data_IF_921536866247
#
_entry.id   IF_921536866247
#
_cell.length_a   1.000
_cell.length_b   1.000
_cell.length_c   1.000
_cell.angle_alpha   90.00
_cell.angle_beta   90.00
_cell.angle_gamma   90.00
#
_symmetry.space_group_name_H-M   'P 1'
#
loop_
_entity.id
_entity.type
_entity.pdbx_description
1 polymer ?
#
# COMPACT_ATOMS: atom_id res chain seq x y z
N UNK A 1 -81.39 4.66 37.20
CA UNK A 1 -80.81 6.21 36.60
C UNK A 1 -79.35 6.12 37.12
N UNK A 2 -78.71 5.61 36.19
CA UNK A 2 -77.49 6.49 35.01
C UNK A 2 -76.56 6.43 36.58
N UNK A 3 -75.30 5.79 36.74
CA UNK A 3 -74.26 5.49 37.35
C UNK A 3 -73.32 6.24 36.52
N UNK A 4 -72.48 7.06 36.54
CA UNK A 4 -71.65 7.88 35.62
C UNK A 4 -70.05 7.03 36.26
N UNK A 5 -69.42 6.00 35.58
CA UNK A 5 -68.22 5.63 36.34
C UNK A 5 -67.34 6.92 35.36
N UNK A 6 -66.44 7.13 36.29
CA UNK A 6 -65.23 7.99 35.76
C UNK A 6 -64.72 7.29 35.76
N UNK A 7 -64.26 7.00 34.75
CA UNK A 7 -62.59 6.35 34.52
C UNK A 7 -61.43 7.25 34.46
N UNK A 8 -60.95 7.51 35.67
CA UNK A 8 -59.56 8.47 35.77
C UNK A 8 -58.72 7.18 34.91
N UNK A 9 -58.45 7.69 33.68
CA UNK A 9 -56.95 7.24 32.86
C UNK A 9 -56.07 8.11 33.53
N UNK A 10 -54.98 7.17 34.56
CA UNK A 10 -53.69 7.89 35.09
C UNK A 10 -52.36 7.85 34.17
N UNK A 11 -52.74 8.38 32.72
CA UNK A 11 -51.27 7.91 31.93
C UNK A 11 -50.46 8.30 32.89
N UNK A 12 -49.67 7.64 33.41
CA UNK A 12 -48.48 7.33 33.69
C UNK A 12 -47.56 7.19 32.65
N UNK A 13 -46.81 8.95 32.59
CA UNK A 13 -46.02 9.21 31.36
C UNK A 13 -44.27 8.51 31.96
N UNK A 14 -44.21 7.48 30.92
CA UNK A 14 -43.11 7.10 31.58
C UNK A 14 -42.02 7.96 30.96
N UNK A 15 -41.07 8.86 31.01
CA UNK A 15 -40.25 9.34 31.10
C UNK A 15 -38.86 8.62 30.98
N UNK A 16 -38.42 8.19 30.07
CA UNK A 16 -37.36 7.32 29.58
C UNK A 16 -36.37 8.06 29.13
N UNK A 17 -35.59 8.51 30.23
CA UNK A 17 -34.48 9.39 29.71
C UNK A 17 -33.69 8.55 29.34
N UNK A 18 -33.38 8.74 27.65
CA UNK A 18 -32.15 8.36 27.02
C UNK A 18 -31.26 9.27 27.77
N UNK A 19 -30.62 8.41 28.21
CA UNK A 19 -29.21 8.69 28.74
C UNK A 19 -28.15 8.70 27.42
N UNK A 20 -28.51 9.65 26.56
CA UNK A 20 -27.72 9.49 25.17
C UNK A 20 -26.37 9.75 25.95
N UNK A 21 -25.18 8.38 25.57
CA UNK A 21 -23.77 8.91 25.82
C UNK A 21 -23.38 9.82 24.34
N UNK A 22 -23.25 10.73 25.04
CA UNK A 22 -22.64 11.73 23.86
C UNK A 22 -21.59 11.19 23.63
N UNK A 23 -21.36 10.46 22.45
CA UNK A 23 -19.86 10.20 21.98
C UNK A 23 -19.46 11.59 21.60
N UNK A 24 -18.36 11.83 22.31
CA UNK A 24 -17.69 12.71 22.24
C UNK A 24 -17.00 12.51 21.24
N UNK A 25 -17.54 13.23 19.84
CA UNK A 25 -16.90 13.10 18.53
C UNK A 25 -15.90 14.27 18.72
N UNK A 26 -14.77 13.44 19.48
CA UNK A 26 -12.88 13.60 18.73
C UNK A 26 -12.83 13.25 17.38
N UNK A 27 -13.01 14.49 16.56
CA UNK A 27 -12.87 14.95 15.00
C UNK A 27 -11.61 15.36 15.15
N UNK A 28 -10.56 14.39 15.61
CA UNK A 28 -9.50 13.92 15.28
C UNK A 28 -9.34 13.52 13.74
N UNK A 29 -9.33 13.92 13.42
CA UNK A 29 -8.79 13.55 11.58
C UNK A 29 -8.90 11.97 11.51
N UNK A 30 -9.76 11.02 11.76
CA UNK A 30 -9.12 9.65 11.47
C UNK A 30 -8.16 9.83 10.18
N UNK A 31 -7.06 9.89 10.46
CA UNK A 31 -6.10 9.71 10.04
C UNK A 31 -6.09 8.60 9.04
N UNK A 32 -6.66 8.46 7.78
CA UNK A 32 -6.96 7.64 6.94
C UNK A 32 -5.66 6.50 7.04
N UNK A 33 -5.44 5.46 8.19
CA UNK A 33 -4.63 4.37 7.96
C UNK A 33 -5.14 3.06 6.76
N UNK A 34 -4.01 3.49 5.96
CA UNK A 34 -4.34 2.22 4.66
C UNK A 34 -3.73 1.44 5.04
N UNK A 35 -3.34 0.82 6.33
CA UNK A 35 -3.01 -0.57 6.76
C UNK A 35 -3.93 -0.92 8.01
N UNK A 36 -4.67 -2.60 8.60
CA UNK A 36 -4.89 -2.65 9.23
C UNK A 36 -3.88 -2.54 10.38
N UNK A 37 -4.58 -1.47 12.06
CA UNK A 37 -3.88 -1.06 12.60
C UNK A 37 -3.32 -1.83 13.78
N UNK A 38 -3.41 -3.15 13.83
CA UNK A 38 -2.87 -3.94 14.67
C UNK A 38 -1.14 -4.13 14.06
N UNK A 39 0.12 -3.62 14.83
CA UNK A 39 1.27 -3.98 14.51
C UNK A 39 1.57 -4.56 15.58
N UNK A 40 1.42 -5.95 15.74
CA UNK A 40 1.80 -6.87 16.68
C UNK A 40 3.10 -7.65 16.50
N UNK A 41 3.49 -7.19 15.31
CA UNK A 41 5.09 -8.02 15.09
C UNK A 41 5.92 -6.91 14.78
N UNK A 42 7.58 -7.65 15.69
CA UNK A 42 9.07 -6.81 15.96
C UNK A 42 9.56 -7.34 14.40
N UNK A 43 9.21 -8.22 13.59
CA UNK A 43 9.64 -8.78 12.49
C UNK A 43 8.69 -9.56 11.53
N UNK A 44 9.24 -9.04 10.32
CA UNK A 44 8.60 -9.87 9.22
C UNK A 44 9.13 -11.07 8.47
N UNK A 45 8.94 -11.91 8.24
CA UNK A 45 10.19 -12.92 7.40
C UNK A 45 9.61 -13.20 6.15
N UNK A 46 9.93 -13.57 5.06
CA UNK A 46 9.43 -13.98 4.10
C UNK A 46 10.64 -15.12 3.34
N UNK A 47 9.97 -15.90 3.02
CA UNK A 47 10.99 -16.75 2.25
C UNK A 47 10.70 -17.41 0.77
N UNK A 48 11.32 -17.29 0.01
CA UNK A 48 11.14 -18.21 -1.42
C UNK A 48 11.45 -19.33 -1.44
N UNK A 49 10.53 -20.19 -2.29
CA UNK A 49 10.61 -21.95 -2.48
C UNK A 49 11.26 -22.20 -3.68
N UNK A 50 12.65 -22.51 -3.17
CA UNK A 50 13.66 -22.66 -3.48
C UNK A 50 14.93 -23.39 -2.45
N UNK A 51 15.59 -24.64 -3.29
CA UNK A 51 16.10 -25.54 -2.22
C UNK A 51 17.51 -24.21 -1.92
N UNK A 52 17.60 -23.65 -2.10
CA UNK A 52 19.02 -22.40 -1.48
C UNK A 52 18.78 -21.69 -0.69
N UNK A 53 17.06 -21.34 -0.01
CA UNK A 53 16.28 -20.85 0.61
C UNK A 53 16.40 -19.48 0.69
N UNK A 54 16.44 -18.62 -0.36
CA UNK A 54 16.28 -17.25 -0.53
C UNK A 54 15.38 -17.02 0.83
N UNK A 55 15.49 -15.97 2.18
CA UNK A 55 14.91 -15.42 2.90
C UNK A 55 15.13 -13.67 2.69
N UNK A 56 14.11 -13.26 3.38
CA UNK A 56 13.89 -11.44 3.39
C UNK A 56 13.33 -11.34 5.18
N UNK A 57 14.15 -10.25 5.79
CA UNK A 57 13.85 -10.62 7.13
C UNK A 57 13.69 -8.85 7.42
N UNK A 58 12.70 -8.26 7.90
CA UNK A 58 12.04 -7.18 7.87
C UNK A 58 12.13 -6.72 9.72
N UNK A 59 12.97 -5.76 10.10
CA UNK A 59 12.83 -5.63 11.37
C UNK A 59 12.20 -4.26 11.76
N UNK A 60 11.03 -4.34 12.35
CA UNK A 60 10.11 -3.30 13.03
C UNK A 60 10.04 -3.02 14.48
N UNK A 61 10.07 -1.61 14.59
CA UNK A 61 9.78 -0.67 15.80
C UNK A 61 8.81 0.22 15.81
N UNK A 62 7.44 -0.49 16.12
CA UNK A 62 6.37 0.20 16.26
C UNK A 62 5.41 0.55 15.06
N UNK A 63 5.25 -0.59 14.01
CA UNK A 63 5.45 -1.04 12.49
C UNK A 63 6.28 0.02 12.27
N UNK A 64 7.00 0.96 11.81
CA UNK A 64 8.13 1.69 11.85
C UNK A 64 9.17 0.76 11.11
N UNK A 65 9.63 0.42 9.70
CA UNK A 65 10.39 0.06 9.34
C UNK A 65 11.52 0.33 9.41
N UNK A 66 11.94 -0.15 10.42
CA UNK A 66 14.11 -0.45 10.39
C UNK A 66 15.04 -0.43 9.51
N UNK A 67 15.11 -2.24 9.78
CA UNK A 67 16.11 -2.68 8.91
C UNK A 67 15.78 -3.80 8.32
N UNK A 68 16.24 -4.23 7.24
CA UNK A 68 15.41 -5.52 6.15
C UNK A 68 17.28 -6.03 6.20
N UNK A 69 17.74 -7.91 6.22
CA UNK A 69 18.17 -8.53 5.66
C UNK A 69 17.35 -9.71 4.82
N UNK A 70 18.40 -9.58 3.99
CA UNK A 70 18.37 -10.64 3.21
C UNK A 70 19.52 -11.69 2.51
N UNK A 71 19.27 -13.10 2.79
CA UNK A 71 20.03 -13.70 1.90
C UNK A 71 19.69 -15.33 1.32
N UNK A 72 20.44 -15.78 0.91
CA UNK A 72 20.24 -17.42 0.95
C UNK A 72 21.38 -18.28 1.25
N UNK A 73 21.50 -19.68 1.22
CA UNK A 73 22.58 -20.82 1.36
C UNK A 73 23.17 -20.25 0.40
N UNK A 74 24.69 -20.31 0.39
CA UNK A 74 25.76 -19.82 -0.62
C UNK A 74 25.97 -18.75 -0.52
N UNK A 75 25.25 -17.22 -0.05
CA UNK A 75 24.99 -15.85 -0.20
C UNK A 75 25.23 -14.99 0.65
N UNK A 76 26.58 -13.84 0.52
CA UNK A 76 26.67 -13.01 1.85
C UNK A 76 25.18 -12.72 2.50
N UNK A 77 25.23 -12.22 3.23
CA UNK A 77 23.86 -11.39 3.93
C UNK A 77 24.30 -10.14 3.76
N UNK A 78 23.06 -9.56 3.45
CA UNK A 78 22.89 -8.07 3.08
C UNK A 78 22.15 -7.53 4.00
N UNK A 79 22.75 -6.61 4.06
CA UNK A 79 21.72 -5.38 5.19
C UNK A 79 21.46 -3.94 4.55
N UNK A 80 20.09 -3.60 4.78
CA UNK A 80 19.62 -2.10 4.64
C UNK A 80 18.93 -1.60 5.53
N UNK A 81 19.62 -0.52 5.99
CA UNK A 81 18.76 0.57 7.04
C UNK A 81 17.86 1.09 6.30
N UNK A 82 16.58 0.88 6.57
CA UNK A 82 15.31 1.25 5.35
C UNK A 82 15.06 2.88 5.57
N UNK A 83 15.17 3.50 6.88
CA UNK A 83 15.56 5.50 6.86
C UNK A 83 15.96 5.88 5.78
N UNK A 84 17.11 5.38 6.31
CA UNK A 84 18.53 6.08 5.17
C UNK A 84 18.17 5.31 4.03
N UNK A 85 17.90 4.53 3.63
CA UNK A 85 17.41 4.04 1.92
C UNK A 85 16.56 4.67 1.90
N UNK A 86 15.53 4.84 2.23
CA UNK A 86 13.70 5.50 1.56
C UNK A 86 13.93 6.81 1.89
N UNK A 87 15.09 7.48 2.66
CA UNK A 87 14.64 9.27 2.70
C UNK A 87 13.96 9.45 3.78
N UNK A 88 13.36 8.74 4.28
CA UNK A 88 12.33 8.75 5.40
C UNK A 88 11.58 7.60 6.08
N UNK A 89 11.07 7.97 7.53
CA UNK A 89 10.09 7.07 8.15
C UNK A 89 8.67 6.06 7.18
N UNK A 90 8.76 4.82 7.33
CA UNK A 90 7.98 4.35 6.23
C UNK A 90 7.30 3.58 7.47
N UNK A 91 5.77 3.53 7.64
CA UNK A 91 5.14 2.50 8.52
C UNK A 91 4.36 1.45 7.73
N UNK A 92 4.60 0.08 8.38
CA UNK A 92 4.49 -0.94 6.95
C UNK A 92 3.99 -2.23 8.40
N UNK A 93 2.93 -2.83 7.82
CA UNK A 93 2.45 -4.06 8.23
C UNK A 93 2.33 -5.35 7.37
N UNK A 94 1.97 -6.30 7.96
CA UNK A 94 1.68 -7.86 7.24
C UNK A 94 0.87 -7.28 6.08
N UNK A 95 -0.28 -6.49 6.50
CA UNK A 95 -1.23 -6.33 5.21
C UNK A 95 -0.85 -5.50 3.82
N UNK A 96 0.51 -4.63 4.49
CA UNK A 96 0.75 -3.77 3.09
C UNK A 96 1.52 -4.14 2.76
N UNK A 97 2.53 -5.27 2.57
CA UNK A 97 3.51 -5.79 2.18
C UNK A 97 3.41 -7.31 1.24
N UNK A 98 4.38 -7.39 0.04
CA UNK A 98 4.30 -8.52 -0.40
C UNK A 98 5.79 -8.62 -1.38
N UNK A 99 5.52 -9.78 -1.06
CA UNK A 99 7.65 -10.00 -1.55
C UNK A 99 7.55 -11.60 -2.72
N UNK A 100 8.03 -11.15 -3.92
CA UNK A 100 8.11 -11.95 -4.80
C UNK A 100 9.21 -12.56 -5.04
N UNK A 101 9.90 -13.76 -4.97
CA UNK A 101 11.02 -14.76 -5.22
C UNK A 101 11.50 -15.00 -6.49
N UNK A 102 12.28 -13.99 -7.18
CA UNK A 102 13.19 -14.86 -8.49
C UNK A 102 13.72 -15.92 -8.25
N UNK A 103 13.93 -16.70 -7.96
CA UNK A 103 14.70 -18.00 -7.21
C UNK A 103 15.82 -17.38 -6.25
N UNK A 104 17.16 -17.69 -6.84
CA UNK A 104 18.10 -16.95 -6.34
C UNK A 104 19.01 -16.00 -6.70
N UNK A 105 18.15 -14.83 -7.69
CA UNK A 105 18.08 -14.05 -8.22
C UNK A 105 18.24 -12.65 -7.96
N UNK A 106 17.22 -12.67 -7.50
CA UNK A 106 16.58 -11.24 -6.87
C UNK A 106 15.51 -11.80 -6.09
N UNK A 107 15.03 -11.10 -5.49
CA UNK A 107 13.61 -10.84 -4.71
C UNK A 107 12.78 -9.28 -4.91
N UNK A 108 11.17 -9.51 -5.65
CA UNK A 108 11.31 -8.04 -5.12
C UNK A 108 10.53 -7.70 -4.11
N UNK A 109 10.48 -6.28 -3.75
CA UNK A 109 9.40 -6.12 -2.35
C UNK A 109 8.25 -4.98 -2.71
N UNK A 110 7.24 -4.85 -2.57
CA UNK A 110 6.25 -3.84 -2.63
C UNK A 110 5.76 -3.58 -1.17
N UNK A 111 5.80 -2.67 -1.34
CA UNK A 111 4.60 -2.13 0.68
C UNK A 111 4.07 -0.81 0.39
N UNK A 112 3.27 -0.38 1.21
CA UNK A 112 2.57 0.66 1.05
C UNK A 112 3.00 1.20 2.86
N UNK A 113 3.35 2.71 2.96
CA UNK A 113 3.68 3.12 4.04
C UNK A 113 1.87 3.32 4.64
N UNK A 114 1.43 2.76 5.53
CA UNK A 114 0.47 2.84 6.08
C UNK A 114 -0.55 4.50 6.97
N UNK A 115 0.42 5.17 6.66
CA UNK A 115 0.15 6.74 6.92
C UNK A 115 -0.54 7.41 5.95
N UNK A 116 0.43 6.84 4.68
CA UNK A 116 0.14 7.78 3.78
C UNK A 116 -0.51 7.25 2.23
N UNK A 117 -0.10 6.10 2.34
CA UNK A 117 -0.34 4.93 1.02
C UNK A 117 0.53 5.16 0.17
N UNK A 118 1.51 6.13 0.61
CA UNK A 118 2.58 5.64 -0.45
C UNK A 118 3.61 4.33 -0.86
N UNK A 119 3.24 3.88 -2.02
CA UNK A 119 3.87 2.92 -2.28
C UNK A 119 5.55 2.91 -2.90
N UNK A 120 6.31 2.13 -2.37
CA UNK A 120 7.34 1.81 -2.44
C UNK A 120 7.62 0.51 -3.29
N UNK A 121 8.78 0.24 -4.24
CA UNK A 121 9.49 -0.94 -4.60
C UNK A 121 10.96 -0.93 -4.23
N UNK A 122 11.47 -2.11 -3.72
CA UNK A 122 12.86 -2.37 -4.11
C UNK A 122 13.20 -4.07 -4.34
N UNK A 123 14.03 -4.07 -5.76
CA UNK A 123 14.27 -4.95 -6.07
C UNK A 123 15.68 -5.59 -5.65
N UNK A 124 16.12 -6.55 -4.66
CA UNK A 124 16.60 -7.15 -3.71
C UNK A 124 17.63 -8.03 -4.42
N UNK A 125 18.64 -7.98 -5.22
CA UNK A 125 19.48 -8.92 -6.01
C UNK A 125 20.56 -9.48 -4.73
N UNK A 126 20.62 -10.85 -4.76
CA UNK A 126 21.24 -11.36 -3.57
C UNK A 126 22.88 -11.58 -4.29
N UNK A 127 22.88 -11.46 -5.81
CA UNK A 127 24.75 -11.26 -6.19
C UNK A 127 24.74 -10.21 -5.38
N UNK A 128 26.42 -9.97 -5.33
CA UNK A 128 27.07 -9.04 -4.67
C UNK A 128 27.47 -8.66 -5.79
N UNK A 129 27.40 -8.65 -7.22
CA UNK A 129 27.61 -7.41 -8.32
C UNK A 129 26.52 -6.94 -8.75
N UNK A 130 25.44 -7.53 -8.37
CA UNK A 130 24.22 -6.64 -8.56
C UNK A 130 23.66 -5.58 -8.21
N UNK A 131 23.41 -4.20 -8.69
CA UNK A 131 22.82 -3.37 -7.31
C UNK A 131 21.57 -3.42 -6.92
N UNK A 132 21.39 -2.58 -5.84
CA UNK A 132 19.67 -2.45 -5.64
C UNK A 132 18.91 -1.53 -6.09
N UNK A 133 18.03 -1.84 -6.84
CA UNK A 133 17.15 -1.19 -7.62
C UNK A 133 15.48 -0.63 -6.76
N UNK A 134 15.72 0.85 -5.95
CA UNK A 134 14.73 1.15 -5.39
C UNK A 134 13.54 2.52 -5.78
N UNK A 135 12.39 2.11 -5.93
CA UNK A 135 11.24 3.26 -6.05
C UNK A 135 10.59 3.67 -5.12
N UNK A 136 10.35 5.16 -5.14
CA UNK A 136 9.91 5.95 -3.77
C UNK A 136 8.44 6.43 -4.24
N UNK A 137 8.19 5.80 -5.81
CA UNK A 137 6.67 6.36 -6.06
C UNK A 137 6.17 5.22 -6.95
N UNK A 138 5.70 4.02 -6.21
CA UNK A 138 4.88 2.80 -6.81
C UNK A 138 3.30 2.90 -6.79
N UNK A 139 2.71 2.32 -7.58
CA UNK A 139 1.35 2.15 -7.54
C UNK A 139 1.36 0.77 -6.67
N UNK A 140 0.63 0.45 -5.69
CA UNK A 140 0.92 -0.91 -4.97
C UNK A 140 -0.57 -1.62 -5.18
N UNK A 141 -0.84 -2.72 -4.86
CA UNK A 141 -2.00 -3.47 -5.38
C UNK A 141 -2.84 -3.38 -3.60
N UNK A 142 -2.24 -2.56 -2.43
CA UNK A 142 -2.70 -2.40 -1.25
C UNK A 142 -3.49 -1.67 -0.88
N UNK A 143 -3.53 -0.20 -2.42
CA UNK A 143 -5.02 0.49 -2.60
C UNK A 143 -5.62 0.14 -3.06
N UNK A 144 -7.00 0.37 -2.73
CA UNK A 144 -8.69 -0.65 -3.44
C UNK A 144 -8.34 0.21 -5.00
N UNK A 145 -7.66 1.46 -5.02
CA UNK A 145 -8.38 2.34 -6.24
C UNK A 145 -7.40 1.56 -7.20
N UNK A 146 -6.51 0.63 -6.91
CA UNK A 146 -5.42 0.51 -8.01
C UNK A 146 -5.42 -1.42 -8.10
N UNK A 147 -6.00 -1.41 -9.52
CA UNK A 147 -6.23 -2.67 -9.99
C UNK A 147 -4.71 -3.30 -10.84
N UNK A 148 -4.01 -4.01 -10.25
CA UNK A 148 -2.61 -4.35 -10.63
C UNK A 148 -2.54 -5.87 -10.82
N UNK A 149 -2.27 -6.27 -12.24
CA UNK A 149 -1.98 -7.81 -12.12
C UNK A 149 -0.74 -8.53 -11.07
N UNK A 150 -0.99 -9.40 -10.35
CA UNK A 150 -0.22 -9.88 -9.32
C UNK A 150 1.51 -10.16 -9.57
N UNK A 151 1.55 -10.42 -11.11
CA UNK A 151 2.83 -10.81 -11.36
C UNK A 151 3.73 -9.37 -12.17
N UNK A 152 3.21 -8.45 -12.10
CA UNK A 152 3.36 -6.93 -12.43
C UNK A 152 3.96 -5.86 -11.36
N UNK A 153 5.06 -5.43 -11.14
CA UNK A 153 5.48 -3.71 -10.18
C UNK A 153 4.78 -3.01 -11.40
N UNK A 154 4.36 -1.78 -11.01
CA UNK A 154 4.27 -0.58 -11.79
C UNK A 154 4.74 0.71 -10.63
N UNK A 155 5.23 1.48 -11.31
CA UNK A 155 5.75 3.27 -10.85
C UNK A 155 5.78 4.53 -11.49
N UNK A 156 5.96 5.45 -11.52
CA UNK A 156 6.56 6.42 -12.18
C UNK A 156 7.81 6.80 -12.19
N UNK A 157 8.19 7.22 -12.52
CA UNK A 157 9.09 8.68 -12.80
C UNK A 157 9.42 9.46 -14.03
N UNK A 158 9.33 10.68 -13.65
CA UNK A 158 9.50 12.02 -14.61
C UNK A 158 8.06 11.90 -14.97
N UNK A 159 7.04 11.43 -15.07
CA UNK A 159 5.99 11.89 -15.68
C UNK A 159 5.75 10.59 -16.86
N UNK A 160 6.54 9.39 -16.58
CA UNK A 160 5.98 8.25 -17.04
C UNK A 160 5.82 7.05 -16.11
N UNK A 161 4.73 5.90 -16.71
CA UNK A 161 4.39 5.51 -15.71
C UNK A 161 5.24 4.15 -16.57
N UNK A 162 6.09 3.05 -15.85
CA UNK A 162 6.68 2.19 -16.26
C UNK A 162 5.77 1.04 -15.64
N UNK A 163 6.01 -0.06 -16.36
CA UNK A 163 5.70 -1.56 -15.67
C UNK A 163 6.51 -2.96 -16.13
N UNK A 164 6.72 -3.45 -15.03
CA UNK A 164 7.63 -4.84 -15.41
C UNK A 164 7.21 -5.91 -14.66
N UNK A 165 7.16 -6.88 -15.55
CA UNK A 165 6.95 -7.76 -15.18
C UNK A 165 7.89 -8.90 -14.60
N UNK A 166 7.55 -9.27 -13.32
CA UNK A 166 8.51 -9.94 -12.17
C UNK A 166 9.30 -10.92 -12.59
N UNK A 167 8.88 -11.61 -13.13
CA UNK A 167 9.34 -12.89 -13.66
C UNK A 167 9.84 -13.28 -15.12
N UNK A 168 9.42 -12.17 -15.76
CA UNK A 168 10.44 -12.26 -17.08
C UNK A 168 11.11 -11.37 -17.01
N UNK A 169 10.95 -9.90 -16.35
CA UNK A 169 12.05 -8.61 -16.31
C UNK A 169 11.87 -8.06 -18.05
N UNK A 170 10.36 -8.37 -18.78
CA UNK A 170 9.97 -7.75 -19.56
C UNK A 170 9.62 -6.24 -18.67
N UNK A 171 9.76 -4.73 -19.60
CA UNK A 171 9.26 -3.13 -19.31
C UNK A 171 8.13 -3.18 -20.71
N UNK A 172 7.35 -1.99 -20.16
CA UNK A 172 6.52 -1.53 -20.81
C UNK A 172 6.93 0.12 -19.90
N UNK A 173 6.15 1.09 -20.97
CA UNK A 173 5.91 2.22 -20.21
C UNK A 173 5.02 3.02 -21.17
N UNK A 174 4.04 3.81 -19.82
CA UNK A 174 3.26 4.77 -20.72
C UNK A 174 3.43 6.64 -20.36
N UNK A 175 3.80 7.33 -21.64
CA UNK A 175 4.71 8.84 -20.77
C UNK A 175 2.89 9.44 -20.83
N UNK A 176 3.09 10.06 -19.59
CA UNK A 176 1.66 11.18 -19.44
C UNK A 176 2.05 12.34 -20.94
N UNK A 177 0.73 13.14 -21.12
CA UNK A 177 1.30 14.22 -21.94
C UNK A 177 1.93 15.65 -21.41
N UNK A 178 2.56 15.59 -20.24
CA UNK A 178 2.98 16.80 -19.47
C UNK A 178 4.01 15.78 -18.52
N UNK A 179 5.58 16.41 -17.75
CA UNK A 179 6.06 15.88 -16.96
C UNK A 179 4.98 16.00 -15.87
N UNK A 180 4.63 14.96 -14.86
CA UNK A 180 4.29 15.60 -14.16
C UNK A 180 5.08 15.01 -12.63
N UNK A 181 5.33 15.68 -11.33
CA UNK A 181 5.34 15.10 -10.26
C UNK A 181 4.35 14.66 -9.62
N UNK A 182 4.14 13.49 -9.18
CA UNK A 182 3.24 13.09 -8.62
C UNK A 182 3.54 13.19 -7.10
N UNK A 183 3.04 13.65 -6.30
CA UNK A 183 2.86 13.67 -4.89
C UNK A 183 2.45 12.32 -4.13
N UNK A 184 3.15 11.76 -3.80
CA UNK A 184 2.78 9.81 -3.60
C UNK A 184 2.25 9.96 -2.27
N UNK A 185 2.50 11.38 -1.32
CA UNK A 185 1.85 11.51 -0.04
C UNK A 185 0.74 11.72 0.13
N UNK A 186 0.01 12.17 -0.81
CA UNK A 186 -1.06 12.72 -1.30
C UNK A 186 -1.73 12.33 -2.96
N UNK A 187 -1.24 10.62 -3.06
CA UNK A 187 -1.66 10.25 -4.22
C UNK A 187 -2.83 10.37 -4.88
N UNK A 188 -4.24 9.91 -3.87
CA UNK A 188 -5.52 10.11 -3.94
C UNK A 188 -5.99 11.84 -4.74
N UNK A 189 -5.70 12.59 -4.23
CA UNK A 189 -5.44 13.93 -4.84
C UNK A 189 -4.79 13.88 -6.12
N UNK A 190 -4.31 13.76 -7.27
CA UNK A 190 -3.27 13.70 -8.31
C UNK A 190 -4.05 12.29 -8.82
N UNK A 191 -4.37 11.01 -8.33
CA UNK A 191 -4.35 9.54 -8.89
C UNK A 191 -5.90 8.93 -8.53
N UNK A 192 -6.85 9.27 -9.27
CA UNK A 192 -8.01 8.56 -8.83
C UNK A 192 -8.24 7.09 -8.73
N UNK A 193 -7.58 6.22 -10.14
CA UNK A 193 -7.76 4.87 -10.36
C UNK A 193 -6.53 4.54 -11.56
N UNK A 194 -6.35 3.10 -11.35
CA UNK A 194 -5.00 2.44 -11.92
C UNK A 194 -5.77 1.07 -12.57
N UNK A 195 -5.46 0.55 -13.56
CA UNK A 195 -5.66 -0.27 -13.76
C UNK A 195 -4.34 -0.80 -15.20
N UNK A 196 -3.80 -1.58 -14.30
CA UNK A 196 -2.53 -2.48 -15.58
C UNK A 196 -2.53 -4.12 -15.50
N UNK A 197 -2.68 -4.37 -16.90
CA UNK A 197 -2.58 -5.71 -17.27
C UNK A 197 -1.52 -6.07 -17.86
N UNK A 198 -1.16 -7.27 -18.51
CA UNK A 198 0.25 -7.71 -19.47
C UNK A 198 -0.03 -6.95 -20.45
N UNK A 199 -1.29 -6.51 -21.19
CA UNK A 199 -1.62 -5.91 -22.03
C UNK A 199 -2.03 -4.67 -22.56
N UNK A 200 -2.17 -3.77 -21.21
CA UNK A 200 -2.60 -2.80 -21.17
C UNK A 200 -2.22 -2.04 -19.64
N UNK A 201 -1.98 -0.22 -19.91
CA UNK A 201 -1.73 0.86 -18.71
C UNK A 201 -2.76 1.42 -18.95
N UNK A 202 -3.68 1.80 -17.76
CA UNK A 202 -4.95 2.59 -17.59
C UNK A 202 -4.50 2.88 -16.41
N UNK A 203 -4.61 4.84 -16.29
CA UNK A 203 -4.87 5.39 -15.56
C UNK A 203 -5.43 6.65 -15.31
N UNK A 204 -5.92 6.90 -14.35
CA UNK A 204 -7.21 8.41 -14.26
C UNK A 204 -6.24 9.07 -13.24
N UNK A 205 -5.88 10.39 -14.21
CA UNK A 205 -5.40 11.52 -13.27
C UNK A 205 -6.49 12.37 -12.68
N UNK A 206 -6.27 12.99 -11.86
CA UNK A 206 -7.06 14.00 -11.65
C UNK A 206 -6.24 15.64 -11.25
N UNK A 207 -6.31 16.43 -12.20
CA UNK A 207 -5.77 17.25 -12.55
C UNK A 207 -7.23 18.63 -12.58
N UNK A 208 -6.56 19.56 -11.92
CA UNK A 208 -7.45 21.01 -11.62
C UNK A 208 -9.26 20.36 -11.50
N UNK A 209 -9.13 19.46 -10.68
CA UNK A 209 -10.53 19.12 -10.36
C UNK A 209 -11.09 18.29 -11.58
N UNK A 210 -10.54 18.47 -12.51
CA UNK A 210 -10.91 17.40 -13.76
C UNK A 210 -10.49 16.50 -13.86
N UNK A 211 -11.00 15.00 -14.15
CA UNK A 211 -10.47 13.77 -14.65
C UNK A 211 -9.58 13.13 -15.93
N UNK A 212 -9.01 12.95 -16.24
CA UNK A 212 -8.40 12.64 -17.15
C UNK A 212 -7.63 11.32 -17.42
N UNK A 213 -7.93 10.38 -17.97
CA UNK A 213 -7.79 9.37 -18.43
C UNK A 213 -6.60 9.17 -19.44
N UNK A 214 -5.75 8.00 -19.34
CA UNK A 214 -4.25 8.22 -20.25
C UNK A 214 -4.49 6.07 -20.45
N UNK A 215 -4.28 6.24 -21.34
CA UNK A 215 -3.79 4.47 -22.05
C UNK A 215 -3.33 4.26 -22.78
N UNK A 216 -2.59 2.82 -22.87
CA UNK A 216 -1.58 2.36 -23.48
C UNK A 216 -1.33 0.97 -24.00
N UNK A 217 -1.80 -0.02 -24.89
CA UNK A 217 -1.75 -0.77 -25.40
C UNK A 217 -0.42 -1.27 -25.66
N UNK A 218 0.00 -2.72 -24.86
CA UNK A 218 1.15 -2.92 -23.99
C UNK A 218 1.48 -4.45 -24.44
N UNK A 219 2.52 -5.27 -24.41
CA UNK A 219 2.66 -6.30 -24.42
C UNK A 219 3.90 -7.13 -23.53
N UNK A 220 4.33 -7.64 -22.13
CA UNK A 220 4.38 -8.20 -21.07
C UNK A 220 4.32 -9.52 -21.29
#
# INVERSE_FOLDING_TARGET
QLMRLLFSFSILALVTAFLSCGDTNNSGSAANSFCDTACTDDSLQFAGDHKFKPTINLKLNACKADSMVWTHDWAATKLLLLENDLGQEVYINKSAIDVYFKDTSYAWMQFADCKTGRGFLIKLPFSKTKERRKVTGAFTKFDPKFSIDPELVVYTDRGTVFVENMQTEQQASMPFDAMYDIDFNNIHEMVDSVHVTKDRIWVQMIREGAKKQYEKKISL
#
